data_IF_768151737691
#
_entry.id   IF_768151737691
#
_cell.length_a   1.000
_cell.length_b   1.000
_cell.length_c   1.000
_cell.angle_alpha   90.00
_cell.angle_beta   90.00
_cell.angle_gamma   90.00
#
_symmetry.space_group_name_H-M   'P 1'
#
loop_
_entity.id
_entity.type
_entity.pdbx_description
1 polymer ?
#
# COMPACT_ATOMS: atom_id res chain seq x y z
N UNK A 1 -15.85 -46.39 -15.74
CA UNK A 1 -15.15 -45.79 -15.22
C UNK A 1 -14.67 -44.49 -15.36
N UNK A 2 -15.30 -43.48 -15.16
CA UNK A 2 -15.16 -41.97 -15.57
C UNK A 2 -13.95 -40.84 -15.75
N UNK A 3 -14.36 -40.26 -16.73
CA UNK A 3 -13.16 -38.89 -17.05
C UNK A 3 -13.23 -37.66 -16.20
N UNK A 4 -14.27 -38.03 -15.72
CA UNK A 4 -14.59 -36.72 -14.26
C UNK A 4 -13.88 -36.60 -12.90
N UNK A 5 -13.31 -37.88 -13.09
CA UNK A 5 -12.64 -38.05 -11.81
C UNK A 5 -11.32 -37.75 -11.61
N UNK A 6 -10.87 -37.89 -13.22
CA UNK A 6 -9.45 -36.94 -13.24
C UNK A 6 -9.17 -35.44 -13.46
N UNK A 7 -9.98 -34.69 -13.80
CA UNK A 7 -10.53 -33.38 -13.32
C UNK A 7 -10.57 -32.42 -12.08
N UNK A 8 -11.24 -33.63 -11.28
CA UNK A 8 -10.89 -33.08 -9.76
C UNK A 8 -10.06 -33.27 -9.02
N UNK A 9 -8.83 -34.08 -9.26
CA UNK A 9 -7.66 -34.47 -8.70
C UNK A 9 -7.32 -33.31 -9.04
N UNK A 10 -6.95 -32.74 -9.88
CA UNK A 10 -5.99 -31.42 -10.36
C UNK A 10 -6.16 -30.31 -9.58
N UNK A 11 -7.27 -29.88 -9.21
CA UNK A 11 -8.01 -28.81 -8.84
C UNK A 11 -7.73 -29.31 -7.27
N UNK A 12 -7.00 -29.77 -6.82
CA UNK A 12 -6.92 -30.26 -5.39
C UNK A 12 -5.37 -30.96 -5.14
N UNK A 13 -4.70 -30.10 -5.54
CA UNK A 13 -3.13 -30.17 -5.31
C UNK A 13 -2.83 -28.95 -3.91
N UNK A 14 -2.62 -30.18 -3.06
CA UNK A 14 -2.68 -29.99 -1.63
C UNK A 14 -1.16 -29.75 -1.50
N UNK A 15 -0.81 -28.18 -1.35
CA UNK A 15 0.69 -28.05 -1.58
C UNK A 15 1.47 -28.13 -0.16
N UNK A 16 1.59 -29.17 -0.43
CA UNK A 16 2.67 -29.69 1.18
C UNK A 16 3.32 -28.05 1.17
N UNK A 17 3.14 -27.61 2.50
CA UNK A 17 4.03 -26.02 2.84
C UNK A 17 5.02 -26.71 3.09
N UNK A 18 6.49 -26.82 3.07
CA UNK A 18 7.25 -26.85 3.61
C UNK A 18 7.65 -26.23 4.38
N UNK A 19 7.85 -26.27 5.92
CA UNK A 19 7.95 -24.94 6.73
C UNK A 19 9.25 -24.52 6.66
N UNK A 20 9.53 -23.30 6.41
CA UNK A 20 10.63 -22.14 6.31
C UNK A 20 11.77 -22.83 7.70
N UNK A 21 13.32 -23.21 6.89
CA UNK A 21 13.57 -23.64 7.90
C UNK A 21 14.72 -22.19 9.00
N UNK A 22 15.30 -22.59 10.14
CA UNK A 22 15.12 -21.58 11.22
C UNK A 22 15.97 -19.86 10.89
N UNK A 23 16.69 -20.60 9.86
CA UNK A 23 17.80 -19.60 8.78
C UNK A 23 17.00 -18.85 8.30
N UNK A 24 15.95 -19.17 7.18
CA UNK A 24 15.03 -18.38 6.02
C UNK A 24 14.07 -17.42 7.04
N UNK A 25 13.84 -17.87 8.33
CA UNK A 25 12.68 -17.32 9.03
C UNK A 25 13.33 -16.26 10.11
N UNK A 26 14.44 -16.57 10.36
CA UNK A 26 15.31 -15.21 10.69
C UNK A 26 15.47 -14.10 10.30
N UNK A 27 15.67 -14.89 9.11
CA UNK A 27 15.91 -13.79 7.53
C UNK A 27 14.50 -12.79 7.19
N UNK A 28 13.75 -13.59 7.12
CA UNK A 28 12.62 -13.11 6.89
C UNK A 28 12.28 -11.85 8.07
N UNK A 29 12.46 -12.52 9.26
CA UNK A 29 12.06 -11.24 10.65
C UNK A 29 12.71 -9.78 10.54
N UNK A 30 13.94 -10.18 9.99
CA UNK A 30 14.64 -9.30 10.33
C UNK A 30 14.42 -8.25 8.94
N UNK A 31 14.08 -8.73 7.57
CA UNK A 31 13.55 -7.96 6.66
C UNK A 31 12.48 -7.10 6.98
N UNK A 32 11.48 -7.93 7.44
CA UNK A 32 10.04 -6.89 8.17
C UNK A 32 10.53 -6.28 9.50
N UNK A 33 11.46 -6.14 10.00
CA UNK A 33 11.83 -4.87 10.63
C UNK A 33 12.58 -3.89 10.28
N UNK A 34 13.58 -4.13 9.15
CA UNK A 34 13.68 -2.91 8.65
C UNK A 34 12.97 -2.30 7.77
N UNK A 35 11.63 -2.61 7.43
CA UNK A 35 10.40 -2.63 6.35
C UNK A 35 9.83 -1.75 7.53
N UNK A 36 9.33 -2.27 8.65
CA UNK A 36 8.60 -1.47 9.65
C UNK A 36 9.69 -0.24 10.38
N UNK A 37 10.43 0.00 10.39
CA UNK A 37 11.53 0.69 10.80
C UNK A 37 11.69 1.70 10.15
N UNK A 38 11.47 1.69 8.71
CA UNK A 38 11.01 2.40 7.67
C UNK A 38 9.50 3.21 7.23
N UNK A 39 8.13 2.00 7.43
CA UNK A 39 7.08 2.67 7.90
C UNK A 39 7.22 4.04 8.93
N UNK A 40 7.86 3.48 9.99
CA UNK A 40 7.87 4.67 11.46
C UNK A 40 8.49 5.88 11.32
N UNK A 41 9.18 5.83 10.76
CA UNK A 41 10.19 6.85 10.69
C UNK A 41 9.74 8.20 8.79
N UNK A 42 9.19 7.50 7.82
CA UNK A 42 8.24 8.53 7.06
C UNK A 42 7.40 8.53 7.10
N UNK A 43 6.95 9.70 6.16
CA UNK A 43 5.37 9.75 6.56
C UNK A 43 5.12 9.14 4.93
N UNK A 44 3.06 9.09 4.70
CA UNK A 44 2.76 8.86 3.74
C UNK A 44 3.12 7.80 3.06
N UNK A 45 4.12 6.99 3.11
CA UNK A 45 4.47 5.66 2.78
C UNK A 45 3.42 4.76 2.34
N UNK A 46 3.51 4.07 1.12
CA UNK A 46 2.91 3.39 -0.01
C UNK A 46 3.86 2.21 -0.01
N UNK A 47 2.73 1.09 -0.06
CA UNK A 47 3.96 -0.56 -0.53
C UNK A 47 3.38 -0.59 -2.36
N UNK A 48 4.42 -1.15 -2.59
CA UNK A 48 4.13 -1.84 -3.80
C UNK A 48 4.83 -2.81 -4.30
N UNK A 49 3.97 -3.99 -4.51
CA UNK A 49 3.95 -5.57 -4.53
C UNK A 49 4.97 -5.72 -6.21
N UNK A 50 6.44 -6.33 -5.75
CA UNK A 50 6.84 -6.82 -6.69
C UNK A 50 6.60 -7.85 -7.41
N UNK A 51 6.00 -8.89 -8.81
CA UNK A 51 6.08 -9.87 -8.77
C UNK A 51 7.38 -10.73 -8.57
N UNK A 52 7.03 -12.26 -8.47
CA UNK A 52 8.78 -12.68 -9.18
C UNK A 52 9.26 -12.75 -10.17
N UNK A 53 10.51 -12.63 -10.68
CA UNK A 53 11.27 -12.40 -11.76
C UNK A 53 12.05 -13.96 -12.02
N UNK A 54 12.37 -14.21 -13.16
CA UNK A 54 13.37 -15.57 -12.96
C UNK A 54 14.76 -15.22 -12.22
N UNK A 55 15.17 -13.95 -11.85
CA UNK A 55 16.66 -13.43 -11.25
C UNK A 55 15.53 -12.92 -9.49
N UNK A 56 14.54 -12.49 -9.51
CA UNK A 56 14.40 -11.58 -7.94
C UNK A 56 13.31 -12.60 -7.78
N UNK A 57 13.64 -12.74 -6.28
CA UNK A 57 12.11 -13.15 -5.66
C UNK A 57 11.00 -12.22 -5.48
N UNK A 58 9.42 -12.45 -4.94
CA UNK A 58 8.59 -11.39 -4.87
C UNK A 58 9.51 -10.50 -3.86
N UNK A 59 9.04 -9.00 -4.06
CA UNK A 59 9.74 -7.89 -3.50
C UNK A 59 8.56 -7.15 -3.22
N UNK A 60 8.79 -6.59 -1.73
CA UNK A 60 8.20 -4.91 -1.27
C UNK A 60 9.02 -4.11 -1.64
N UNK A 61 8.43 -3.18 -2.09
CA UNK A 61 9.19 -1.63 -2.13
C UNK A 61 7.97 -0.72 -1.62
N UNK A 62 8.31 -0.06 -0.86
CA UNK A 62 7.75 0.82 0.13
C UNK A 62 8.38 2.07 -0.57
N UNK A 63 7.77 3.31 -0.95
CA UNK A 63 7.79 4.55 -1.32
C UNK A 63 7.52 5.67 -0.43
N UNK A 64 7.88 6.57 0.64
CA UNK A 64 7.46 7.66 1.14
C UNK A 64 6.67 8.82 0.55
N UNK A 65 6.31 9.56 0.91
CA UNK A 65 5.99 11.27 0.37
C UNK A 65 6.89 11.72 -0.89
N UNK A 66 8.06 11.82 -0.06
CA UNK A 66 9.37 12.66 -0.74
C UNK A 66 9.70 11.53 -1.61
N UNK A 67 9.10 10.72 -2.15
CA UNK A 67 10.05 9.43 -2.78
C UNK A 67 11.01 8.53 -2.37
N UNK A 68 11.67 8.48 -1.42
CA UNK A 68 12.53 7.50 -0.76
C UNK A 68 12.08 6.54 -0.63
N UNK A 69 12.91 6.02 -0.99
CA UNK A 69 12.16 4.13 -1.19
C UNK A 69 13.16 3.03 -0.69
N UNK A 70 12.72 1.87 0.20
CA UNK A 70 13.26 0.99 0.33
C UNK A 70 12.60 -0.35 -0.04
N UNK A 71 13.76 -0.73 -0.91
CA UNK A 71 13.49 -2.70 -1.40
C UNK A 71 13.86 -3.88 -0.91
N UNK A 72 13.10 -4.45 -0.27
CA UNK A 72 13.09 -5.71 0.25
C UNK A 72 12.24 -6.85 -0.21
N UNK A 73 13.19 -8.42 -0.17
CA UNK A 73 12.45 -9.65 -0.49
C UNK A 73 11.69 -9.97 0.41
N UNK A 74 10.49 -10.49 -0.03
CA UNK A 74 9.25 -11.06 0.98
C UNK A 74 9.46 -12.84 0.67
N UNK A 75 8.60 -13.00 1.34
CA UNK A 75 8.37 -14.69 0.82
C UNK A 75 7.32 -14.90 -0.47
N UNK A 76 6.07 -13.90 -0.13
CA UNK A 76 4.88 -14.07 -1.18
C UNK A 76 3.89 -12.65 -1.40
N UNK A 77 3.20 -12.81 -1.78
CA UNK A 77 2.02 -11.92 -1.75
C UNK A 77 1.00 -12.01 -0.22
N UNK A 78 0.71 -13.01 0.69
CA UNK A 78 0.32 -12.97 1.96
C UNK A 78 0.96 -12.59 2.38
N UNK A 79 2.61 -12.71 2.96
CA UNK A 79 3.78 -11.65 4.30
C UNK A 79 3.14 -10.42 3.42
N UNK A 80 3.37 -9.98 2.16
CA UNK A 80 3.15 -8.48 2.07
C UNK A 80 1.81 -7.42 2.63
N UNK A 81 0.71 -8.33 2.21
CA UNK A 81 -0.91 -8.32 2.42
C UNK A 81 -0.87 -8.36 4.20
N UNK A 82 0.01 -8.79 5.04
CA UNK A 82 -0.42 -9.07 5.95
C UNK A 82 0.65 -8.09 7.09
N UNK A 83 2.20 -8.00 6.21
CA UNK A 83 2.75 -6.60 6.52
C UNK A 83 2.14 -5.57 6.47
N UNK A 84 1.66 -5.24 5.47
CA UNK A 84 0.70 -3.54 4.83
C UNK A 84 -0.56 -3.87 5.83
N UNK A 85 -1.11 -4.56 6.00
CA UNK A 85 -2.35 -4.39 7.28
C UNK A 85 -1.75 -4.12 8.29
N UNK A 86 -0.65 -4.83 9.21
CA UNK A 86 -0.46 -4.34 10.50
C UNK A 86 0.55 -3.22 10.71
N UNK A 87 0.89 -2.54 9.65
CA UNK A 87 1.37 -1.33 9.45
C UNK A 87 0.64 -0.31 9.36
N UNK A 88 -0.79 -0.42 8.58
CA UNK A 88 -1.66 0.26 7.82
C UNK A 88 -1.44 1.55 6.96
N UNK A 89 -0.60 0.84 6.07
CA UNK A 89 -0.04 1.06 4.62
C UNK A 89 -0.73 0.43 3.60
N UNK A 90 -1.09 1.70 2.47
CA UNK A 90 -2.16 0.89 1.14
C UNK A 90 -0.95 0.00 0.61
N UNK A 91 -1.60 -1.27 -0.11
CA UNK A 91 -0.40 -2.20 -1.40
C UNK A 91 -1.24 -2.22 -2.52
N UNK A 92 -0.20 -1.52 -3.59
CA UNK A 92 -0.21 -1.61 -4.93
C UNK A 92 0.56 -2.49 -5.87
N UNK A 93 0.47 -3.11 -6.80
CA UNK A 93 0.79 -4.11 -7.60
C UNK A 93 1.10 -3.25 -8.74
N UNK A 94 3.09 -3.39 -8.46
CA UNK A 94 3.92 -2.59 -9.24
C UNK A 94 3.55 -2.80 -10.88
N UNK A 95 3.41 -3.97 -11.28
CA UNK A 95 3.16 -4.81 -12.62
C UNK A 95 1.96 -4.12 -13.30
N UNK A 96 0.66 -3.57 -12.32
CA UNK A 96 -0.47 -2.82 -12.64
C UNK A 96 -0.43 -1.63 -12.69
N UNK A 97 0.02 -0.69 -12.01
CA UNK A 97 0.40 0.72 -12.04
C UNK A 97 1.34 1.43 -12.11
N UNK A 98 2.75 0.72 -11.88
CA UNK A 98 3.99 0.90 -12.40
C UNK A 98 4.07 1.51 -10.96
N UNK A 99 5.39 2.05 -10.84
CA UNK A 99 6.10 3.35 -9.67
C UNK A 99 5.68 4.62 -9.73
N UNK A 100 5.34 5.42 -8.76
CA UNK A 100 4.86 6.96 -9.01
C UNK A 100 6.38 7.55 -9.38
N UNK A 101 5.90 8.83 -9.91
CA UNK A 101 6.50 9.95 -10.09
C UNK A 101 7.69 10.02 -9.06
N UNK A 102 7.32 10.51 -8.19
CA UNK A 102 7.72 10.80 -6.56
C UNK A 102 9.04 10.08 -6.23
N UNK A 103 8.92 8.95 -7.12
CA UNK A 103 10.22 7.61 -6.83
C UNK A 103 11.04 8.45 -8.03
N UNK A 104 11.07 8.37 -9.09
CA UNK A 104 11.39 8.86 -10.11
C UNK A 104 12.16 10.52 -9.89
N UNK A 105 11.40 11.09 -9.38
CA UNK A 105 11.70 12.19 -9.16
C UNK A 105 13.13 12.54 -8.04
N UNK A 106 12.93 11.69 -7.12
CA UNK A 106 13.45 11.19 -5.83
C UNK A 106 15.27 10.71 -6.54
N UNK A 107 15.28 10.15 -7.65
CA UNK A 107 16.28 9.42 -8.05
C UNK A 107 17.07 10.47 -9.05
N UNK A 108 16.34 11.58 -9.48
CA UNK A 108 16.70 12.55 -9.99
C UNK A 108 17.45 14.09 -9.41
N UNK A 109 17.34 13.56 -7.70
CA UNK A 109 17.26 14.78 -6.86
C UNK A 109 16.77 15.57 -6.40
N UNK A 110 15.23 15.43 -6.99
CA UNK A 110 14.29 16.34 -7.07
C UNK A 110 13.43 16.07 -5.68
N UNK A 111 12.94 16.69 -4.92
CA UNK A 111 12.11 16.72 -3.93
C UNK A 111 11.09 17.67 -3.89
N UNK A 112 9.79 16.72 -3.33
CA UNK A 112 8.69 17.57 -3.74
C UNK A 112 8.92 18.82 -2.68
N UNK A 113 8.15 19.70 -2.97
CA UNK A 113 7.79 21.01 -2.05
C UNK A 113 6.96 20.61 -1.21
N UNK A 114 7.10 20.23 -0.08
CA UNK A 114 6.18 20.43 1.05
C UNK A 114 5.18 21.91 1.46
N UNK A 115 4.03 21.47 0.98
CA UNK A 115 3.35 22.63 0.89
C UNK A 115 2.80 22.48 2.85
N UNK A 116 3.20 23.70 3.44
CA UNK A 116 2.69 23.83 4.51
C UNK A 116 1.14 24.18 4.48
N UNK A 117 0.41 23.89 6.19
CA UNK A 117 -1.24 24.67 6.02
C UNK A 117 -1.23 25.67 5.96
N UNK A 118 -0.36 26.40 6.81
CA UNK A 118 -0.36 28.00 6.82
C UNK A 118 -0.41 28.32 5.96
N UNK A 119 0.23 28.06 4.66
CA UNK A 119 0.65 28.42 3.43
C UNK A 119 -0.56 28.24 2.44
N UNK A 120 -1.51 27.72 2.94
CA UNK A 120 -2.46 27.33 1.93
C UNK A 120 -3.52 28.59 2.32
N UNK A 121 -4.24 28.93 1.20
CA UNK A 121 -5.57 29.92 1.10
C UNK A 121 -6.61 29.54 2.12
N UNK A 122 -7.54 29.64 3.16
CA UNK A 122 -8.81 29.59 3.49
C UNK A 122 -8.59 28.48 3.03
N UNK A 123 -9.56 27.22 3.28
CA UNK A 123 -10.80 26.79 2.75
C UNK A 123 -11.90 27.21 2.08
N UNK A 124 -12.52 27.73 1.42
CA UNK A 124 -13.64 28.65 1.25
C UNK A 124 -14.50 28.80 2.16
N UNK A 125 -14.67 29.19 2.99
CA UNK A 125 -15.83 28.81 3.79
C UNK A 125 -15.28 29.19 5.34
N UNK A 126 -13.81 29.00 5.64
CA UNK A 126 -13.20 29.75 6.76
C UNK A 126 -12.85 31.09 7.39
N UNK A 127 -13.23 31.66 5.95
CA UNK A 127 -13.46 33.24 6.12
C UNK A 127 -14.66 34.12 6.34
N UNK A 128 -15.54 33.09 6.74
CA UNK A 128 -16.80 33.53 7.56
C UNK A 128 -16.44 33.96 8.52
N UNK A 129 -16.62 35.16 9.34
CA UNK A 129 -16.86 34.72 10.55
C UNK A 129 -18.52 34.60 10.82
N UNK A 130 -19.15 35.22 11.92
CA UNK A 130 -20.46 34.62 11.94
C UNK A 130 -21.57 34.99 11.11
N UNK A 131 -21.49 35.37 9.87
CA UNK A 131 -22.12 35.44 8.71
C UNK A 131 -21.89 34.57 7.86
N UNK A 132 -21.71 33.21 8.12
CA UNK A 132 -21.82 31.75 7.48
C UNK A 132 -22.79 31.48 5.95
N UNK A 133 -22.13 31.14 4.71
CA UNK A 133 -23.10 30.99 3.98
C UNK A 133 -24.47 30.45 4.73
N UNK A 134 -25.69 30.67 4.45
CA UNK A 134 -27.07 30.44 5.23
C UNK A 134 -27.45 29.15 4.89
N UNK A 135 -27.49 28.05 6.40
CA UNK A 135 -27.86 26.60 6.17
C UNK A 135 -28.65 26.38 4.51
N UNK A 136 -28.28 24.90 3.97
CA UNK A 136 -29.40 24.92 3.02
C UNK A 136 -30.53 25.02 3.74
N UNK A 137 -31.65 25.20 2.40
CA UNK A 137 -32.99 25.07 3.00
C UNK A 137 -33.40 23.62 3.32
N UNK A 138 -34.60 24.03 4.11
CA UNK A 138 -34.98 22.28 4.93
C UNK A 138 -35.35 21.23 3.50
N UNK A 139 -35.69 20.06 3.51
CA UNK A 139 -35.67 19.28 2.45
C UNK A 139 -37.11 19.66 2.60
N UNK A 140 -37.76 19.77 1.07
CA UNK A 140 -39.44 20.11 0.91
C UNK A 140 -40.20 19.13 1.84
N UNK A 141 -40.95 19.93 2.50
CA UNK A 141 -41.68 18.98 3.26
C UNK A 141 -42.68 17.73 2.45
N UNK A 142 -42.01 16.23 2.95
CA UNK A 142 -43.14 15.32 2.53
C UNK A 142 -44.88 15.88 2.09
N UNK A 143 -45.13 15.13 0.40
CA UNK A 143 -46.24 15.39 0.26
C UNK A 143 -47.15 14.96 1.24
N UNK A 144 -48.19 15.80 1.63
CA UNK A 144 -49.83 15.17 2.26
C UNK A 144 -50.74 14.27 1.87
N UNK A 145 -50.75 13.18 2.01
CA UNK A 145 -52.13 11.87 1.51
C UNK A 145 -52.94 12.85 1.69
#
# INVERSE_FOLDING_TARGET
>A
MGFSDRLRAWFKGESKRSAPSPSTDKASRATLRELEGFVESRAGVEAYLEPKTAIYSTTLLLIADDGEYLRRPVRDRGQATEFCGRVNIPLYDAAKVGYPRRMKDYDRGVRPQRVNLDDLPPWPGDDVGDNGPPPPPPPPAAPRD
#
